data_IF_206460378376
#
_entry.id   IF_206460378376
#
_cell.length_a   1.000
_cell.length_b   1.000
_cell.length_c   1.000
_cell.angle_alpha   90.00
_cell.angle_beta   90.00
_cell.angle_gamma   90.00
#
_symmetry.space_group_name_H-M   'P 1'
#
loop_
_entity.id
_entity.type
_entity.pdbx_description
1 polymer ?
#
# COMPACT_ATOMS: atom_id res chain seq x y z
N UNK A 1 22.55 -9.79 9.64
CA UNK A 1 21.15 -9.88 8.96
C UNK A 1 20.75 -8.55 9.21
N UNK A 2 19.88 -8.17 7.75
CA UNK A 2 19.18 -6.65 8.12
C UNK A 2 17.85 -7.01 8.19
N UNK A 3 16.59 -6.15 9.58
CA UNK A 3 15.73 -6.40 9.45
C UNK A 3 14.89 -5.65 10.15
N UNK A 4 13.69 -5.22 10.01
CA UNK A 4 13.32 -4.19 10.54
C UNK A 4 11.42 -4.42 11.05
N UNK A 5 11.00 -3.93 12.03
CA UNK A 5 9.98 -4.13 12.89
C UNK A 5 9.24 -2.97 12.39
N UNK A 6 8.12 -2.93 12.27
CA UNK A 6 6.96 -1.91 11.91
C UNK A 6 7.45 -0.97 12.90
N UNK A 7 7.78 -0.99 14.06
CA UNK A 7 7.51 -0.34 15.61
C UNK A 7 8.63 0.99 15.08
N UNK A 8 9.69 0.66 14.25
CA UNK A 8 10.48 1.20 14.30
C UNK A 8 11.11 1.33 12.06
N UNK A 9 10.05 1.86 11.74
CA UNK A 9 10.35 1.72 10.32
C UNK A 9 10.03 3.17 10.35
N UNK A 10 10.68 4.05 9.26
CA UNK A 10 10.42 5.09 9.46
C UNK A 10 9.47 5.67 9.06
N UNK A 11 8.62 6.97 8.97
CA UNK A 11 7.34 7.33 8.45
C UNK A 11 7.41 7.90 7.34
N UNK A 12 6.76 7.80 6.19
CA UNK A 12 6.28 8.39 5.03
C UNK A 12 5.94 9.48 5.07
N UNK A 13 6.44 10.59 4.26
CA UNK A 13 5.36 12.29 4.05
C UNK A 13 4.62 11.98 3.29
N UNK A 14 3.36 11.58 2.79
CA UNK A 14 2.49 11.51 2.06
C UNK A 14 1.34 12.55 2.17
N UNK A 15 0.72 13.00 0.86
CA UNK A 15 -0.65 13.99 0.63
C UNK A 15 -1.64 13.12 1.27
N UNK A 16 -1.63 12.29 1.87
CA UNK A 16 -2.96 10.99 2.21
C UNK A 16 -3.06 11.25 3.65
N UNK A 17 -2.05 11.56 4.65
CA UNK A 17 -2.50 12.03 6.11
C UNK A 17 -2.56 10.72 6.98
N UNK A 18 -2.44 9.68 6.59
CA UNK A 18 -2.48 8.68 7.03
C UNK A 18 -1.17 7.55 7.56
N UNK A 19 -1.34 6.67 8.32
CA UNK A 19 -0.20 5.98 8.79
C UNK A 19 0.51 5.03 7.60
N UNK A 20 1.66 5.63 6.62
CA UNK A 20 2.47 4.63 6.13
C UNK A 20 3.68 4.92 6.66
N UNK A 21 3.99 3.56 6.64
CA UNK A 21 5.63 3.51 6.87
C UNK A 21 6.43 2.77 6.10
N UNK A 22 7.89 3.15 5.88
CA UNK A 22 8.63 2.30 4.94
C UNK A 22 9.17 1.02 5.21
N UNK A 23 8.93 0.24 4.66
CA UNK A 23 9.40 -1.43 5.26
C UNK A 23 10.88 -1.91 4.68
N UNK A 24 10.90 -1.86 3.39
CA UNK A 24 11.52 -2.15 2.40
C UNK A 24 11.82 -0.77 1.22
N UNK A 25 13.21 -0.81 1.28
CA UNK A 25 13.40 -0.11 -0.17
C UNK A 25 14.71 -0.31 -1.06
N UNK A 26 14.74 -0.88 -1.90
CA UNK A 26 15.54 -1.61 -2.62
C UNK A 26 15.27 -1.33 -4.56
N UNK A 27 16.04 -1.31 -5.44
CA UNK A 27 16.04 -1.31 -6.63
C UNK A 27 14.66 -1.81 -7.42
N UNK A 28 14.81 -2.82 -6.66
CA UNK A 28 13.63 -4.01 -7.48
C UNK A 28 12.46 -4.30 -6.86
N UNK A 29 12.12 -3.33 -5.74
CA UNK A 29 10.63 -3.14 -4.98
C UNK A 29 11.29 -2.13 -3.89
N UNK A 30 9.41 -1.89 -3.32
CA UNK A 30 9.61 -1.18 -2.30
C UNK A 30 8.43 -1.81 -1.67
N UNK A 31 8.57 -1.45 -0.52
CA UNK A 31 7.17 -2.49 0.91
C UNK A 31 6.74 -0.96 1.71
N UNK A 32 5.85 -1.01 1.54
CA UNK A 32 5.24 -0.08 2.45
C UNK A 32 4.48 -0.80 3.00
N UNK A 33 3.80 -0.39 4.30
CA UNK A 33 3.04 -0.23 5.45
C UNK A 33 2.13 0.44 5.79
N UNK A 34 0.70 0.12 5.72
CA UNK A 34 -0.04 1.34 5.56
C UNK A 34 -1.03 1.10 6.88
N UNK A 35 -1.58 1.89 7.76
CA UNK A 35 -2.45 1.64 8.63
C UNK A 35 -3.38 2.80 8.25
N UNK A 36 -5.16 1.90 8.30
CA UNK A 36 -5.76 2.60 8.48
C UNK A 36 -7.28 2.36 9.37
N UNK A 37 -7.24 4.08 10.37
CA UNK A 37 -8.86 3.81 11.47
C UNK A 37 -9.82 3.96 10.57
N UNK A 38 -10.87 3.41 10.88
CA UNK A 38 -11.81 3.38 10.24
C UNK A 38 -12.21 4.86 9.88
N UNK A 39 -12.83 4.91 8.28
CA UNK A 39 -13.19 6.47 7.96
C UNK A 39 -11.61 6.57 6.87
N UNK A 40 -10.94 5.91 7.12
CA UNK A 40 -9.29 6.87 6.95
C UNK A 40 -9.65 5.89 5.15
N UNK A 41 -8.44 6.67 4.41
CA UNK A 41 -8.53 6.17 2.83
C UNK A 41 -6.92 6.71 2.26
N UNK A 42 -7.02 6.21 1.48
CA UNK A 42 -5.80 6.41 0.59
C UNK A 42 -6.44 7.40 -0.77
N UNK A 43 -6.10 8.56 -1.24
CA UNK A 43 -6.80 9.16 -2.41
C UNK A 43 -6.83 8.88 -3.85
N UNK A 44 -7.18 8.80 -4.32
CA UNK A 44 -7.07 7.32 -5.41
C UNK A 44 -5.64 8.68 -6.63
N UNK A 45 -4.81 7.26 -7.01
CA UNK A 45 -3.62 7.93 -8.22
C UNK A 45 -3.11 6.81 -8.42
N UNK A 46 -2.40 6.90 -9.49
CA UNK A 46 -1.50 6.17 -10.16
C UNK A 46 -0.59 6.31 -9.92
N UNK A 47 -0.01 5.04 -9.88
CA UNK A 47 1.45 4.39 -9.68
C UNK A 47 1.84 3.99 -11.14
N UNK A 48 3.56 4.32 -11.60
CA UNK A 48 4.18 4.03 -12.55
C UNK A 48 4.99 2.65 -12.80
N UNK A 49 4.68 2.24 -11.64
CA UNK A 49 4.81 0.49 -11.60
C UNK A 49 3.76 -0.40 -11.26
N UNK A 50 4.04 -1.71 -11.44
CA UNK A 50 3.29 -2.58 -10.70
C UNK A 50 3.62 -2.77 -9.31
N UNK A 51 1.96 -2.75 -8.77
CA UNK A 51 1.32 -2.83 -7.58
C UNK A 51 0.58 -3.80 -6.71
N UNK A 52 1.51 -4.57 -5.83
CA UNK A 52 0.23 -5.20 -5.14
C UNK A 52 0.26 -4.68 -3.88
N UNK A 53 -1.36 -5.69 -3.53
CA UNK A 53 -1.59 -5.05 -1.72
C UNK A 53 -1.99 -6.31 -1.20
N UNK A 54 -1.56 -6.36 0.19
CA UNK A 54 -2.06 -8.02 0.83
C UNK A 54 -2.37 -7.10 1.98
N UNK A 55 -3.25 -8.02 2.12
CA UNK A 55 -4.30 -7.48 3.42
C UNK A 55 -3.69 -8.47 4.21
N UNK A 56 -3.22 -7.43 5.99
CA UNK A 56 -2.77 -7.82 7.19
C UNK A 56 -3.88 -7.99 7.74
N UNK A 57 -5.00 -6.90 8.12
CA UNK A 57 -5.50 -6.92 9.20
C UNK A 57 -6.81 -6.34 8.99
N UNK A 58 -8.26 -6.17 9.20
CA UNK A 58 -9.47 -5.57 9.00
C UNK A 58 -9.83 -6.08 7.80
N UNK A 59 -10.35 -5.84 6.76
CA UNK A 59 -11.64 -5.73 5.56
C UNK A 59 -11.63 -4.28 5.05
N UNK A 60 -10.49 -3.75 4.38
CA UNK A 60 -10.33 -2.85 3.31
C UNK A 60 -11.30 -3.19 2.07
N UNK A 61 -11.64 -1.74 1.79
CA UNK A 61 -12.40 -1.80 0.43
C UNK A 61 -10.99 -1.01 -0.74
N UNK A 62 -11.40 -1.87 -1.61
CA UNK A 62 -9.72 -1.68 -2.63
C UNK A 62 -10.38 -1.50 -3.72
N UNK A 63 -10.19 -0.46 -4.82
CA UNK A 63 -10.53 0.04 -5.95
C UNK A 63 -9.30 -0.36 -7.28
N UNK A 64 -9.50 -1.42 -8.14
CA UNK A 64 -8.76 -1.02 -9.14
C UNK A 64 -9.59 -0.79 -10.44
N UNK A 65 -8.88 0.25 -10.99
CA UNK A 65 -9.98 1.34 -12.22
C UNK A 65 -11.20 1.58 -11.46
N UNK A 66 -12.33 0.60 -12.29
CA UNK A 66 -13.61 0.81 -11.88
C UNK A 66 -14.20 -0.09 -10.91
N UNK A 67 -13.60 -1.34 -11.11
CA UNK A 67 -13.86 -2.64 -9.81
C UNK A 67 -13.34 -2.09 -8.54
N UNK A 68 -14.18 -2.50 -7.59
CA UNK A 68 -14.17 -2.46 -5.93
C UNK A 68 -14.88 -3.08 -5.47
N UNK A 69 -14.26 -3.79 -4.53
CA UNK A 69 -14.79 -4.86 -3.48
C UNK A 69 -13.80 -4.76 -2.16
N UNK A 70 -14.33 -5.04 -0.76
CA UNK A 70 -13.65 -5.02 0.55
C UNK A 70 -13.25 -6.77 0.54
N UNK A 71 -11.98 -6.79 1.05
CA UNK A 71 -11.21 -7.89 1.26
C UNK A 71 -10.56 -8.16 2.54
N UNK A 72 -10.97 -9.05 2.88
CA UNK A 72 -10.88 -9.97 4.20
C UNK A 72 -9.19 -10.36 4.12
N UNK A 73 -8.48 -10.13 5.53
CA UNK A 73 -7.00 -10.67 5.61
C UNK A 73 -6.49 -11.75 4.63
N UNK A 74 -5.36 -11.49 4.49
CA UNK A 74 -4.53 -12.95 3.77
C UNK A 74 -5.10 -12.60 2.37
N UNK A 75 -5.81 -11.90 1.96
CA UNK A 75 -5.93 -11.44 0.18
C UNK A 75 -4.91 -10.65 -0.25
N UNK A 76 -4.71 -11.39 -1.55
CA UNK A 76 -3.31 -10.54 -2.24
C UNK A 76 -4.18 -9.83 -3.54
N UNK A 77 -3.68 -8.57 -3.89
CA UNK A 77 -4.44 -7.63 -4.90
C UNK A 77 -3.62 -7.25 -5.83
N UNK A 78 -3.93 -7.33 -6.97
CA UNK A 78 -3.18 -6.79 -8.01
C UNK A 78 -3.56 -5.31 -8.77
N UNK A 79 -2.51 -4.63 -8.74
CA UNK A 79 -2.97 -3.19 -9.32
C UNK A 79 -1.83 -3.12 -10.26
N UNK A 80 -2.38 -3.30 -11.84
CA UNK A 80 -1.37 -2.94 -13.00
C UNK A 80 -1.06 -1.83 -13.01
N UNK A 81 0.27 -0.84 -13.37
CA UNK A 81 0.99 -0.23 -13.45
C UNK A 81 0.06 1.09 -14.26
N UNK A 82 0.02 2.14 -14.16
CA UNK A 82 -0.89 3.49 -14.75
C UNK A 82 -2.49 3.06 -14.48
N UNK A 83 -2.73 2.25 -13.93
CA UNK A 83 -4.54 2.33 -13.12
C UNK A 83 -4.41 2.71 -11.89
N UNK A 84 -5.50 3.74 -12.18
CA UNK A 84 -6.07 4.00 -11.14
C UNK A 84 -6.08 3.39 -9.58
N UNK A 85 -5.80 3.30 -8.44
CA UNK A 85 -6.28 2.39 -7.23
C UNK A 85 -6.38 3.66 -6.31
N UNK A 86 -7.17 2.89 -5.48
CA UNK A 86 -7.58 3.76 -4.26
C UNK A 86 -8.22 2.66 -2.97
N UNK A 87 -7.71 2.83 -1.76
CA UNK A 87 -7.98 1.93 -0.75
C UNK A 87 -8.71 2.92 0.28
N UNK A 88 -9.97 2.23 0.81
CA UNK A 88 -10.44 3.08 1.98
C UNK A 88 -10.80 1.88 3.04
N UNK A 89 -10.76 2.41 4.23
CA UNK A 89 -11.54 1.52 5.65
C UNK A 89 -12.54 2.10 5.70
N UNK A 90 -13.65 1.78 5.05
CA UNK A 90 -15.32 1.77 5.39
C UNK A 90 -15.75 0.60 6.21
N UNK A 91 -14.95 -0.35 7.26
CA UNK A 91 -15.46 -1.44 8.32
C UNK A 91 -15.32 -0.07 9.44
N UNK A 92 -16.02 -1.22 10.61
CA UNK A 92 -15.72 -0.40 12.14
C UNK A 92 -13.98 -0.76 12.77
N UNK A 93 -13.39 -1.57 11.81
CA UNK A 93 -12.18 -1.64 12.61
C UNK A 93 -11.12 -1.41 11.89
N UNK A 94 -9.76 -1.23 12.39
CA UNK A 94 -8.81 -0.68 11.87
C UNK A 94 -7.99 -1.92 10.82
N UNK A 95 -7.53 -1.41 10.09
CA UNK A 95 -7.42 -2.09 8.79
C UNK A 95 -5.63 -2.16 8.87
N UNK A 96 -4.49 -2.97 8.16
CA UNK A 96 -3.32 -2.92 7.91
C UNK A 96 -3.24 -3.55 6.40
N UNK A 97 -2.70 -3.12 5.75
CA UNK A 97 -2.44 -3.06 4.37
C UNK A 97 -0.86 -2.81 4.05
N UNK A 98 0.23 -4.21 3.36
CA UNK A 98 0.95 -3.88 2.74
C UNK A 98 0.89 -3.47 1.04
N UNK A 99 1.86 -2.89 0.70
CA UNK A 99 1.84 -2.05 -0.51
C UNK A 99 3.22 -2.56 -1.30
N UNK A 100 3.57 -3.02 -2.02
CA UNK A 100 4.60 -3.26 -2.57
C UNK A 100 4.52 -3.16 -4.10
N UNK A 101 5.80 -2.10 -4.38
CA UNK A 101 6.36 -2.00 -5.62
C UNK A 101 7.14 -2.57 -6.44
N UNK A 102 6.95 -2.98 -7.94
CA UNK A 102 7.83 -3.59 -8.32
C UNK A 102 7.75 -3.45 -9.64
N UNK A 103 9.42 -2.77 -10.40
CA UNK A 103 10.36 -2.51 -9.51
C UNK A 103 10.17 -1.21 -8.36
N UNK A 104 10.96 -0.90 -7.54
CA UNK A 104 10.67 0.58 -6.88
C UNK A 104 10.77 1.98 -7.46
N UNK A 105 9.45 2.41 -7.80
CA UNK A 105 9.49 3.61 -8.48
C UNK A 105 9.91 4.80 -8.42
N UNK A 106 11.53 5.07 -7.22
CA UNK A 106 12.15 6.09 -6.60
C UNK A 106 13.11 5.49 -7.20
N UNK A 107 13.94 4.46 -7.65
CA UNK A 107 14.80 3.65 -7.91
C UNK A 107 15.54 4.83 -9.34
N UNK A 108 16.86 4.54 -9.46
CA UNK A 108 17.34 5.53 -10.66
C UNK A 108 17.49 4.39 -11.64
N UNK A 109 17.50 4.90 -12.46
CA UNK A 109 17.43 3.78 -13.69
C UNK A 109 18.96 3.79 -13.93
N UNK A 110 19.67 2.95 -14.52
CA UNK A 110 20.91 2.55 -14.79
C UNK A 110 20.76 2.51 -16.25
N UNK A 111 21.70 3.82 -16.66
CA UNK A 111 21.78 4.40 -18.12
C UNK A 111 22.95 3.12 -18.84
#
# INVERSE_FOLDING_TARGET
MNFRQLLNAPFKNTPHKVDVREMYSQPDAQVMHITLQPGELLKPHKTPVDVFFYILEGEPTIQIGEESSAFPKDTIIESPKEIVHYISNEGPQMARILVVKTPNPLAKKAL
#
